data_IF_414701713752
#
_entry.id   IF_414701713752
#
_cell.length_a   1.000
_cell.length_b   1.000
_cell.length_c   1.000
_cell.angle_alpha   90.00
_cell.angle_beta   90.00
_cell.angle_gamma   90.00
#
_symmetry.space_group_name_H-M   'P 1'
#
loop_
_entity.id
_entity.type
_entity.pdbx_description
1 polymer ?
#
# COMPACT_ATOMS: atom_id res chain seq x y z
N UNK A 1 12.86 -0.38 6.18
CA UNK A 1 11.24 -0.16 7.60
C UNK A 1 11.46 -0.59 8.27
N UNK A 2 12.21 -1.77 8.48
CA UNK A 2 12.59 -2.60 10.47
C UNK A 2 11.80 -2.82 10.84
N UNK A 3 11.96 -2.93 12.13
CA UNK A 3 10.61 -3.76 13.43
C UNK A 3 9.50 -2.83 13.34
N UNK A 4 9.47 -1.68 13.12
CA UNK A 4 8.02 -0.96 13.07
C UNK A 4 7.39 -1.03 11.87
N UNK A 5 7.63 -1.43 10.80
CA UNK A 5 7.19 -1.67 9.10
C UNK A 5 6.73 -3.10 9.54
N UNK A 6 7.55 -4.18 9.99
CA UNK A 6 7.07 -5.27 10.45
C UNK A 6 5.79 -5.83 11.29
N UNK A 7 5.91 -4.79 12.50
CA UNK A 7 4.87 -4.56 13.26
C UNK A 7 3.36 -4.52 12.94
N UNK A 8 3.13 -2.82 11.66
CA UNK A 8 2.69 -2.55 11.32
C UNK A 8 1.64 -3.61 9.95
N UNK A 9 2.72 -4.43 9.60
CA UNK A 9 2.59 -5.18 8.80
C UNK A 9 1.48 -6.56 9.33
N UNK A 10 2.09 -6.90 10.60
CA UNK A 10 1.49 -8.23 10.74
C UNK A 10 -0.03 -7.54 11.56
N UNK A 11 0.29 -6.29 11.94
CA UNK A 11 -1.32 -5.87 12.54
C UNK A 11 -2.33 -6.18 11.48
N UNK A 12 -1.58 -5.15 10.10
CA UNK A 12 -2.93 -5.32 8.65
C UNK A 12 -3.12 -6.02 8.43
N UNK A 13 -2.21 -7.11 8.38
CA UNK A 13 -2.52 -8.65 8.29
C UNK A 13 -2.89 -9.50 9.01
N UNK A 14 -3.25 -9.07 10.29
CA UNK A 14 -3.74 -10.30 11.13
C UNK A 14 -5.18 -11.18 11.43
N UNK A 15 -6.21 -10.19 10.94
CA UNK A 15 -7.42 -10.39 10.60
C UNK A 15 -7.59 -11.62 9.84
N UNK A 16 -6.79 -11.00 7.94
CA UNK A 16 -6.27 -12.55 6.93
C UNK A 16 -5.74 -13.60 7.61
N UNK A 17 -4.30 -13.09 8.38
CA UNK A 17 -3.78 -14.35 8.63
C UNK A 17 -4.61 -15.43 9.89
N UNK A 18 -5.51 -14.87 10.80
CA UNK A 18 -6.29 -15.80 11.61
C UNK A 18 -7.43 -16.20 10.95
N UNK A 19 -7.85 -15.69 9.85
CA UNK A 19 -9.26 -16.15 9.10
C UNK A 19 -8.85 -17.74 8.98
N UNK A 20 -10.06 -18.18 9.51
CA UNK A 20 -10.79 -19.64 9.61
C UNK A 20 -12.16 -19.77 9.19
N UNK A 21 -12.24 -20.73 7.63
CA UNK A 21 -13.14 -21.04 6.86
C UNK A 21 -14.48 -21.49 8.13
N UNK A 22 -15.31 -21.18 7.59
CA UNK A 22 -16.85 -21.29 8.48
C UNK A 22 -17.11 -23.14 7.53
N UNK A 23 -16.93 -23.00 6.58
CA UNK A 23 -16.91 -24.66 5.56
C UNK A 23 -15.32 -24.92 5.10
N UNK A 24 -15.43 -26.53 5.13
CA UNK A 24 -14.41 -26.99 4.28
C UNK A 24 -13.94 -26.52 2.95
N UNK A 25 -14.82 -25.95 2.45
CA UNK A 25 -15.32 -25.84 0.69
C UNK A 25 -15.08 -24.28 0.25
N UNK A 26 -14.83 -23.70 2.02
CA UNK A 26 -14.46 -22.25 1.67
C UNK A 26 -12.84 -21.74 1.42
N UNK A 27 -12.97 -20.75 0.83
CA UNK A 27 -11.19 -20.44 0.94
C UNK A 27 -10.46 -20.01 2.32
N UNK A 28 -9.45 -21.06 2.34
CA UNK A 28 -8.60 -20.27 3.43
C UNK A 28 -7.49 -19.03 3.50
N UNK A 29 -7.22 -19.07 5.00
CA UNK A 29 -6.31 -17.76 5.01
C UNK A 29 -5.40 -17.84 3.66
N UNK A 30 -4.33 -18.47 3.68
CA UNK A 30 -3.62 -19.10 2.31
C UNK A 30 -4.12 -18.57 1.21
N UNK A 31 -5.21 -19.50 0.39
CA UNK A 31 -5.67 -19.15 -0.68
C UNK A 31 -6.54 -17.71 -0.78
N UNK A 32 -6.71 -16.77 0.10
CA UNK A 32 -7.04 -15.69 0.35
C UNK A 32 -5.91 -14.86 0.18
N UNK A 33 -4.66 -15.34 0.51
CA UNK A 33 -3.37 -14.12 0.28
C UNK A 33 -3.58 -14.38 -0.88
N UNK A 34 -3.13 -15.83 -1.82
CA UNK A 34 -2.93 -16.07 -2.47
C UNK A 34 -3.30 -15.49 -3.98
N UNK A 35 -4.79 -15.52 -3.53
CA UNK A 35 -5.62 -14.57 -4.79
C UNK A 35 -5.43 -12.78 -4.08
N UNK A 36 -4.90 -12.15 -3.49
CA UNK A 36 -5.20 -10.96 -3.36
C UNK A 36 -3.73 -11.07 -4.37
N UNK A 37 -2.40 -11.52 -3.69
CA UNK A 37 -1.60 -11.10 -3.91
C UNK A 37 -1.06 -11.30 -6.04
N UNK A 38 -2.00 -12.07 -6.96
CA UNK A 38 -1.73 -12.34 -7.94
C UNK A 38 -2.78 -11.66 -8.09
N UNK A 39 -3.69 -10.88 -8.01
CA UNK A 39 -4.92 -9.72 -8.17
C UNK A 39 -4.07 -8.36 -8.03
N UNK A 40 -3.00 -7.77 -7.15
CA UNK A 40 -2.54 -6.79 -6.76
C UNK A 40 -1.68 -6.89 -8.24
N UNK A 41 -0.49 -8.32 -8.73
CA UNK A 41 0.20 -7.95 -9.72
C UNK A 41 -0.04 -8.11 -11.13
N UNK A 42 -1.48 -8.60 -11.20
CA UNK A 42 -2.10 -9.19 -12.14
C UNK A 42 -3.36 -8.60 -13.03
N UNK A 43 -4.32 -7.74 -11.76
CA UNK A 43 -5.60 -7.29 -12.18
C UNK A 43 -6.48 -8.63 -12.52
N UNK A 44 -7.49 -8.31 -13.38
CA UNK A 44 -7.85 -9.21 -13.98
C UNK A 44 -8.01 -10.52 -14.26
N UNK A 45 -6.23 -10.17 -14.97
CA UNK A 45 -5.49 -11.45 -15.67
C UNK A 45 -5.01 -12.26 -13.98
N UNK A 46 -5.58 -12.42 -13.09
CA UNK A 46 -5.60 -13.04 -11.63
C UNK A 46 -6.07 -14.12 -12.30
N UNK A 47 -7.66 -14.27 -12.22
CA UNK A 47 -7.81 -15.45 -13.22
C UNK A 47 -7.34 -16.59 -13.92
N UNK A 48 -6.74 -15.87 -15.08
CA UNK A 48 -5.76 -16.66 -15.60
C UNK A 48 -5.19 -17.59 -14.76
N UNK A 49 -4.08 -16.85 -14.12
CA UNK A 49 -3.16 -17.09 -13.20
C UNK A 49 -3.75 -17.75 -12.03
N UNK A 50 -4.24 -18.22 -11.22
CA UNK A 50 -5.21 -18.58 -10.52
C UNK A 50 -6.05 -19.71 -11.07
N UNK A 51 -6.39 -20.01 -12.09
CA UNK A 51 -7.11 -21.15 -12.94
C UNK A 51 -8.56 -21.03 -12.17
N UNK A 52 -9.26 -19.68 -11.54
CA UNK A 52 -10.35 -19.39 -11.41
C UNK A 52 -11.60 -18.68 -11.92
N UNK A 53 -12.94 -18.89 -11.89
CA UNK A 53 -13.49 -18.00 -12.50
C UNK A 53 -13.67 -16.79 -11.87
N UNK A 54 -14.25 -15.37 -12.28
CA UNK A 54 -14.39 -14.16 -12.50
C UNK A 54 -15.12 -13.61 -11.09
N UNK A 55 -16.09 -14.41 -11.01
CA UNK A 55 -16.84 -14.39 -10.06
C UNK A 55 -16.45 -15.07 -8.44
N UNK A 56 -15.45 -15.90 -9.03
CA UNK A 56 -14.52 -16.40 -7.50
C UNK A 56 -13.82 -15.98 -7.51
N UNK A 57 -13.05 -15.03 -7.35
CA UNK A 57 -12.30 -14.12 -7.79
C UNK A 57 -12.98 -12.86 -6.93
N UNK A 58 -13.87 -12.24 -7.66
CA UNK A 58 -14.84 -11.06 -6.89
C UNK A 58 -15.32 -11.60 -5.65
N UNK A 59 -15.73 -13.10 -4.92
CA UNK A 59 -16.07 -13.04 -3.83
C UNK A 59 -15.18 -13.26 -2.77
N UNK A 60 -13.85 -13.70 -3.65
CA UNK A 60 -12.57 -13.87 -2.63
C UNK A 60 -12.14 -12.42 -2.01
N UNK A 61 -11.78 -11.01 -3.35
CA UNK A 61 -11.47 -10.07 -2.47
C UNK A 61 -12.74 -9.33 -1.83
N UNK A 62 -13.64 -9.56 -2.34
CA UNK A 62 -14.57 -8.90 -1.05
C UNK A 62 -14.79 -9.23 0.68
N UNK A 63 -14.11 -10.91 -0.02
CA UNK A 63 -13.77 -11.84 1.52
C UNK A 63 -12.53 -10.66 2.56
N UNK A 64 -11.55 -11.11 1.84
CA UNK A 64 -10.51 -9.79 1.93
C UNK A 64 -10.73 -8.58 2.68
N UNK A 65 -11.64 -7.72 1.60
CA UNK A 65 -11.96 -6.29 1.39
C UNK A 65 -12.51 -6.02 3.37
N UNK A 66 -13.32 -7.12 3.42
CA UNK A 66 -14.56 -7.12 4.70
C UNK A 66 -13.27 -7.34 6.19
N UNK A 67 -12.52 -8.45 5.71
CA UNK A 67 -11.42 -8.75 7.02
C UNK A 67 -10.75 -7.84 7.06
N UNK A 68 -10.04 -7.01 6.17
CA UNK A 68 -9.16 -5.94 6.59
C UNK A 68 -9.62 -4.48 6.58
N UNK A 69 -11.02 -4.25 6.28
CA UNK A 69 -11.27 -3.13 6.38
C UNK A 69 -10.90 -1.85 5.51
N UNK A 70 -10.03 -2.77 4.02
CA UNK A 70 -10.45 -1.94 3.04
C UNK A 70 -10.76 -2.18 1.89
N UNK A 71 -11.07 -1.01 0.91
CA UNK A 71 -11.51 -0.82 -0.36
C UNK A 71 -10.80 -0.88 -1.28
N UNK A 72 -10.81 -2.52 -1.96
CA UNK A 72 -9.79 -2.48 -3.05
C UNK A 72 -10.36 -2.08 -4.17
N UNK A 73 -11.07 -1.14 -4.32
CA UNK A 73 -11.18 0.07 -5.67
C UNK A 73 -10.52 1.20 -4.89
N UNK A 74 -9.73 1.39 -4.14
CA UNK A 74 -9.05 3.04 -3.89
C UNK A 74 -7.07 2.33 -3.84
N UNK A 75 -6.75 2.96 -4.80
CA UNK A 75 -4.88 2.56 -4.85
C UNK A 75 -4.06 2.36 -3.93
N UNK A 76 -4.84 3.34 -2.38
CA UNK A 76 -4.19 3.76 -1.60
C UNK A 76 -4.06 2.13 -0.73
N UNK A 77 -5.40 1.93 -0.88
CA UNK A 77 -5.93 0.89 0.47
C UNK A 77 -4.93 -0.73 -0.60
N UNK A 78 -4.93 -0.51 -2.07
CA UNK A 78 -4.56 -1.60 -2.96
C UNK A 78 -2.77 -1.74 -2.24
N UNK A 79 -2.31 -0.21 -2.23
CA UNK A 79 -0.50 0.13 -1.83
C UNK A 79 -0.55 -0.35 -0.59
N UNK A 80 -1.32 0.10 0.16
CA UNK A 80 -0.34 -0.27 2.05
C UNK A 80 -1.01 -2.06 1.77
N UNK A 81 -2.01 -2.94 1.37
CA UNK A 81 -2.03 -4.38 1.29
C UNK A 81 -0.93 -4.99 0.76
N UNK A 82 -0.54 -4.66 -0.37
CA UNK A 82 0.55 -4.89 -1.49
C UNK A 82 2.12 -4.84 -0.52
N UNK A 83 2.25 -3.46 -0.25
CA UNK A 83 3.52 -3.25 1.05
C UNK A 83 3.38 -4.28 2.23
N UNK A 84 2.86 -4.13 2.93
CA UNK A 84 2.23 -5.20 3.81
C UNK A 84 2.44 -6.61 3.51
N UNK A 85 1.95 -6.60 2.32
CA UNK A 85 2.56 -8.49 1.99
C UNK A 85 3.66 -8.79 1.40
N UNK A 86 4.36 -7.83 0.93
CA UNK A 86 5.89 -7.51 0.59
C UNK A 86 6.49 -7.63 1.94
N UNK A 87 6.16 -6.99 3.01
CA UNK A 87 7.17 -6.85 4.41
C UNK A 87 6.65 -8.34 5.04
N UNK A 88 5.79 -9.09 5.31
CA UNK A 88 5.52 -10.14 5.70
C UNK A 88 5.86 -11.58 5.07
N UNK A 89 6.65 -11.21 3.61
CA UNK A 89 6.98 -12.06 2.76
C UNK A 89 9.12 -12.56 3.22
N UNK A 90 9.12 -11.02 3.86
CA UNK A 90 10.50 -10.89 4.03
C UNK A 90 11.28 -11.55 5.30
N UNK A 91 12.69 -12.71 4.99
CA UNK A 91 12.76 -13.47 6.46
C UNK A 91 12.94 -12.56 7.39
N UNK A 92 12.42 -13.26 8.48
CA UNK A 92 12.81 -12.50 9.78
C UNK A 92 13.62 -12.46 10.24
N UNK A 93 14.75 -11.73 10.05
CA UNK A 93 16.30 -11.65 10.24
C UNK A 93 16.21 -11.80 12.18
N UNK A 94 16.67 -12.25 12.56
CA UNK A 94 17.04 -12.72 14.11
C UNK A 94 17.99 -11.52 14.25
N UNK A 95 17.72 -10.87 14.47
CA UNK A 95 18.70 -9.69 15.00
C UNK A 95 19.32 -10.10 16.74
N UNK A 96 19.37 -11.51 16.85
CA UNK A 96 20.34 -11.73 18.12
C UNK A 96 21.39 -10.19 18.37
N UNK A 97 20.70 -9.41 19.09
CA UNK A 97 21.58 -8.88 19.73
C UNK A 97 21.21 -9.47 21.19
N UNK A 98 22.78 -9.61 22.03
CA UNK A 98 22.43 -9.92 23.39
C UNK A 98 21.87 -9.24 24.17
N UNK A 99 20.39 -9.94 24.79
CA UNK A 99 19.49 -9.41 25.66
C UNK A 99 20.63 -10.01 26.80
N UNK A 100 21.47 -8.44 27.07
CA UNK A 100 21.53 -9.01 28.81
C UNK A 100 20.53 -8.99 29.70
N UNK A 101 20.10 -9.86 30.75
CA UNK A 101 19.03 -9.24 31.52
C UNK A 101 19.52 -8.34 32.79
N UNK A 102 19.61 -7.15 32.48
CA UNK A 102 19.64 -6.08 33.45
C UNK A 102 18.79 -6.54 34.83
N UNK A 103 19.53 -6.04 35.94
CA UNK A 103 18.55 -6.52 37.34
C UNK A 103 17.39 -5.28 37.74
N UNK A 104 16.18 -6.09 37.71
CA UNK A 104 15.33 -5.86 38.27
C UNK A 104 15.08 -4.72 39.83
N UNK A 105 15.16 -3.48 39.61
CA UNK A 105 14.67 -2.50 40.31
C UNK A 105 13.39 -2.01 40.36
N UNK A 106 12.63 -2.07 41.87
CA UNK A 106 11.51 -1.54 41.93
C UNK A 106 11.65 -0.06 42.76
N UNK A 107 10.83 0.92 41.05
CA UNK A 107 10.86 1.57 41.57
C UNK A 107 9.66 2.51 42.23
N UNK A 108 9.20 3.69 43.88
CA UNK A 108 7.82 3.55 43.89
C UNK A 108 7.50 4.84 42.81
N UNK A 109 5.95 4.13 42.96
CA UNK A 109 4.87 4.92 42.62
C UNK A 109 4.94 6.96 42.81
N UNK A 110 4.53 7.51 42.65
CA UNK A 110 4.42 8.78 42.71
C UNK A 110 3.63 9.46 41.47
N UNK A 111 1.98 9.87 41.58
CA UNK A 111 1.23 10.55 40.65
C UNK A 111 1.72 12.01 40.41
N UNK A 112 2.39 12.18 39.52
CA UNK A 112 2.10 13.38 38.45
C UNK A 112 1.64 13.77 36.87
N UNK A 113 0.43 14.56 36.42
CA UNK A 113 0.34 14.79 35.73
C UNK A 113 -0.17 13.89 34.29
N UNK A 114 -1.54 13.38 33.75
CA UNK A 114 -1.76 12.95 32.73
C UNK A 114 -0.99 14.15 31.19
N UNK A 115 0.32 14.16 30.93
CA UNK A 115 -0.06 14.51 29.94
C UNK A 115 -0.63 14.39 29.04
N UNK A 116 -1.36 15.09 27.88
CA UNK A 116 -2.01 14.78 27.05
C UNK A 116 -1.22 13.42 25.59
N UNK A 117 -1.84 12.35 26.02
CA UNK A 117 -1.26 11.47 25.22
C UNK A 117 -1.21 12.18 23.75
N UNK A 118 0.01 12.29 23.14
CA UNK A 118 0.03 12.93 21.94
C UNK A 118 -1.29 12.07 20.91
N UNK A 119 -1.72 12.82 20.08
CA UNK A 119 -2.84 11.80 18.78
C UNK A 119 -1.94 10.76 18.75
N UNK A 120 -2.66 9.48 18.67
CA UNK A 120 -2.30 8.12 18.53
C UNK A 120 -2.01 8.32 16.69
N UNK A 121 -0.79 8.36 16.09
CA UNK A 121 -0.25 8.99 14.94
C UNK A 121 -1.04 7.37 14.49
N UNK A 122 -1.24 7.77 12.78
CA UNK A 122 -1.40 6.21 12.22
C UNK A 122 -0.32 5.70 11.68
N UNK A 123 0.10 4.64 12.37
CA UNK A 123 1.70 3.56 12.31
C UNK A 123 1.76 3.54 10.71
N UNK A 124 0.76 3.99 9.68
CA UNK A 124 1.41 3.72 8.39
C UNK A 124 1.52 5.38 7.78
N UNK A 125 1.46 6.47 8.44
CA UNK A 125 2.07 7.93 8.41
C UNK A 125 3.03 7.97 8.73
N UNK A 126 3.49 7.38 9.88
CA UNK A 126 4.53 7.11 11.07
C UNK A 126 5.97 6.49 10.05
N UNK A 127 5.25 5.72 9.10
CA UNK A 127 6.58 4.89 8.16
C UNK A 127 6.49 5.38 7.45
N UNK A 128 5.50 6.48 6.81
CA UNK A 128 6.13 7.27 5.54
C UNK A 128 6.84 8.06 6.03
N UNK A 129 6.97 8.93 7.06
CA UNK A 129 7.93 9.95 7.60
C UNK A 129 9.33 9.91 8.00
N UNK A 130 9.42 8.23 7.48
CA UNK A 130 10.50 7.80 7.92
C UNK A 130 11.77 8.77 6.84
N UNK A 131 12.67 8.82 7.39
CA UNK A 131 13.85 9.24 6.09
C UNK A 131 14.41 8.77 4.69
N UNK A 132 14.60 7.49 5.28
CA UNK A 132 14.97 6.33 4.37
C UNK A 132 13.59 6.22 3.02
N UNK A 133 12.23 6.32 3.80
CA UNK A 133 11.42 6.57 2.78
C UNK A 133 11.09 7.43 2.24
N UNK A 134 11.18 8.67 2.83
CA UNK A 134 11.18 10.09 2.08
C UNK A 134 12.26 9.87 0.74
N UNK A 135 13.52 9.77 0.80
CA UNK A 135 15.04 9.37 -0.01
C UNK A 135 14.48 8.36 -0.80
N UNK A 136 13.66 7.52 -0.40
CA UNK A 136 13.22 6.54 -1.64
C UNK A 136 12.14 6.48 -2.52
N UNK A 137 11.27 7.56 -1.78
CA UNK A 137 10.25 8.15 -2.49
C UNK A 137 11.00 9.39 -3.45
N UNK A 138 11.76 10.01 -3.39
CA UNK A 138 11.94 11.27 -4.46
C UNK A 138 12.56 10.59 -5.26
N UNK A 139 13.68 9.40 -5.51
CA UNK A 139 14.10 8.41 -6.02
C UNK A 139 12.98 7.84 -7.39
N UNK A 140 12.28 7.04 -6.61
CA UNK A 140 11.13 7.29 -7.21
C UNK A 140 10.57 7.88 -7.86
N UNK A 141 10.66 9.22 -7.86
CA UNK A 141 9.64 10.38 -8.65
C UNK A 141 10.68 11.39 -9.07
N UNK A 142 11.89 11.21 -8.83
CA UNK A 142 12.98 11.90 -9.99
C UNK A 142 12.83 11.67 -11.67
N UNK A 143 13.05 11.03 -12.06
CA UNK A 143 13.19 10.83 -13.64
C UNK A 143 11.32 11.66 -14.14
N UNK A 144 10.58 11.92 -13.51
CA UNK A 144 9.10 12.81 -13.73
C UNK A 144 9.92 14.33 -13.56
N UNK A 145 10.14 14.14 -12.24
CA UNK A 145 10.63 15.69 -11.58
C UNK A 145 11.87 16.57 -12.69
N UNK A 146 12.55 15.64 -13.08
CA UNK A 146 13.91 15.66 -14.05
C UNK A 146 13.61 15.99 -15.35
N UNK A 147 13.07 15.21 -15.71
CA UNK A 147 12.79 15.02 -17.61
C UNK A 147 11.28 14.93 -18.24
N UNK A 148 10.47 15.37 -17.00
CA UNK A 148 8.99 15.68 -17.57
C UNK A 148 8.46 16.44 -16.51
N UNK A 149 8.54 17.69 -15.89
CA UNK A 149 8.11 17.93 -14.37
C UNK A 149 6.62 18.51 -15.04
N UNK A 150 6.24 18.55 -15.97
CA UNK A 150 4.82 19.67 -16.57
C UNK A 150 3.75 18.09 -16.40
N UNK A 151 4.75 17.10 -16.34
CA UNK A 151 3.57 15.72 -16.07
C UNK A 151 3.42 14.95 -14.60
N UNK A 152 3.80 15.78 -13.99
CA UNK A 152 3.73 15.51 -12.13
C UNK A 152 2.53 15.52 -12.17
N UNK A 153 1.80 16.80 -12.36
CA UNK A 153 0.39 17.35 -11.84
C UNK A 153 -0.45 16.04 -12.89
N UNK A 154 -0.19 15.67 -13.96
CA UNK A 154 -1.01 14.30 -13.86
C UNK A 154 -1.17 12.87 -13.19
N UNK A 155 0.41 12.42 -13.42
CA UNK A 155 0.99 11.82 -12.34
C UNK A 155 -0.06 11.62 -10.85
N UNK A 156 -0.09 13.00 -10.54
CA UNK A 156 -0.80 12.83 -8.89
C UNK A 156 -2.23 13.62 -9.11
N UNK A 157 -2.68 13.66 -10.11
CA UNK A 157 -4.20 13.45 -10.37
C UNK A 157 -4.57 12.20 -10.41
N UNK A 158 -3.80 11.67 -11.50
CA UNK A 158 -3.77 10.07 -11.54
C UNK A 158 -3.89 8.86 -10.40
N UNK A 159 -3.07 9.34 -9.41
CA UNK A 159 -3.30 8.64 -7.89
C UNK A 159 -4.07 9.10 -7.20
N UNK A 160 -3.64 10.43 -7.42
CA UNK A 160 -5.34 10.88 -5.85
C UNK A 160 -6.88 10.50 -6.70
N UNK A 161 -6.79 10.27 -8.01
CA UNK A 161 -8.22 9.79 -8.67
C UNK A 161 -8.29 8.02 -8.95
N UNK A 162 -7.51 7.01 -7.79
CA UNK A 162 -7.59 5.93 -7.96
C UNK A 162 -7.26 5.12 -8.71
N UNK A 163 -6.09 5.70 -9.67
CA UNK A 163 -5.71 5.58 -11.29
C UNK A 163 -7.29 5.54 -12.34
N UNK A 164 -8.29 6.06 -12.07
CA UNK A 164 -9.10 5.77 -13.06
C UNK A 164 -9.12 7.12 -13.87
N UNK A 165 -9.10 7.05 -15.41
CA UNK A 165 -8.51 7.55 -16.71
C UNK A 165 -9.60 8.59 -16.73
N UNK A 166 -11.07 8.18 -16.21
CA UNK A 166 -11.94 9.18 -16.99
C UNK A 166 -12.33 10.32 -15.55
N UNK A 167 -11.89 9.38 -14.31
CA UNK A 167 -12.12 10.88 -13.50
C UNK A 167 -11.12 11.98 -13.34
N UNK A 168 -9.27 11.05 -13.69
CA UNK A 168 -8.03 12.07 -14.11
C UNK A 168 -8.21 13.29 -15.00
N UNK A 169 -8.93 12.46 -16.50
CA UNK A 169 -9.54 13.40 -17.19
C UNK A 169 -10.04 14.65 -16.92
N UNK A 170 -11.71 14.33 -16.68
CA UNK A 170 -12.46 15.37 -15.57
C UNK A 170 -11.49 16.15 -14.65
N UNK A 171 -10.74 16.18 -13.68
CA UNK A 171 -9.66 16.88 -12.47
C UNK A 171 -8.97 17.95 -13.41
N UNK A 172 -8.42 16.94 -14.77
CA UNK A 172 -7.70 17.61 -15.57
C UNK A 172 -8.30 18.56 -16.23
N UNK A 173 -9.22 18.44 -16.47
CA UNK A 173 -10.23 19.43 -18.14
C UNK A 173 -9.53 19.14 -19.27
N UNK A 174 -8.82 17.33 -19.42
CA UNK A 174 -8.38 16.81 -20.77
C UNK A 174 -9.61 16.06 -21.64
N UNK A 175 -9.32 15.08 -22.54
CA UNK A 175 -9.94 14.03 -22.65
C UNK A 175 -9.14 12.51 -22.16
N UNK A 176 -9.92 12.01 -21.78
CA UNK A 176 -9.26 10.58 -21.73
C UNK A 176 -8.36 9.96 -22.45
N UNK A 177 -8.69 10.29 -23.56
CA UNK A 177 -7.61 9.97 -24.73
C UNK A 177 -6.19 10.95 -24.49
N UNK A 178 -6.33 11.89 -24.34
CA UNK A 178 -5.61 12.73 -23.79
C UNK A 178 -4.65 12.69 -22.60
N UNK A 179 -5.67 12.12 -21.04
CA UNK A 179 -5.09 11.41 -20.19
C UNK A 179 -4.18 10.61 -20.76
N UNK A 180 -4.73 9.50 -21.09
CA UNK A 180 -3.82 8.21 -21.83
C UNK A 180 -2.43 8.34 -22.35
N UNK A 181 -2.65 9.38 -23.41
CA UNK A 181 -1.11 9.70 -24.03
C UNK A 181 -0.35 10.46 -23.05
N UNK A 182 -0.98 10.93 -22.19
CA UNK A 182 0.23 11.78 -20.73
C UNK A 182 0.50 10.46 -19.82
N UNK A 183 0.24 9.52 -19.84
CA UNK A 183 0.33 8.55 -18.50
C UNK A 183 1.40 7.39 -19.62
N UNK A 184 1.17 7.27 -21.00
CA UNK A 184 2.43 6.67 -22.05
C UNK A 184 3.45 6.95 -21.92
N UNK A 185 3.12 8.71 -22.19
CA UNK A 185 4.85 9.12 -21.82
C UNK A 185 5.34 9.20 -20.36
N UNK A 186 4.51 9.17 -19.11
CA UNK A 186 4.82 9.02 -18.37
C UNK A 186 5.84 7.34 -17.99
N UNK A 187 5.32 6.43 -18.87
CA UNK A 187 5.61 5.23 -18.91
C UNK A 187 6.94 5.38 -19.36
N UNK A 188 7.11 6.28 -20.33
CA UNK A 188 8.81 6.38 -21.24
C UNK A 188 9.38 7.11 -20.54
N UNK A 189 9.43 8.05 -19.39
CA UNK A 189 10.29 8.69 -18.31
C UNK A 189 10.16 7.47 -16.60
N UNK A 190 9.29 7.32 -16.87
CA UNK A 190 9.49 5.87 -15.42
C UNK A 190 10.38 4.82 -15.94
N UNK A 191 10.29 4.31 -16.92
CA UNK A 191 10.81 3.37 -17.78
C UNK A 191 10.02 2.05 -16.94
N UNK A 192 8.78 2.04 -16.36
CA UNK A 192 7.95 1.53 -15.99
C UNK A 192 6.62 1.44 -16.66
N UNK A 193 5.57 0.23 -16.40
CA UNK A 193 4.05 0.60 -17.00
C UNK A 193 3.28 0.82 -15.69
N UNK A 194 2.59 1.65 -16.49
CA UNK A 194 1.33 2.06 -15.28
C UNK A 194 0.15 1.38 -15.67
N UNK A 195 0.05 1.59 -17.29
CA UNK A 195 -1.03 0.81 -17.68
C UNK A 195 -1.26 -0.14 -17.82
N UNK A 196 -0.38 -1.18 -17.81
CA UNK A 196 -0.70 -2.53 -17.93
C UNK A 196 0.42 -3.43 -16.99
N UNK A 197 -0.16 -4.51 -16.58
CA UNK A 197 -0.05 -5.02 -15.39
C UNK A 197 1.66 -6.39 -15.85
N UNK A 198 2.40 -6.29 -15.13
CA UNK A 198 2.92 -5.87 -13.82
C UNK A 198 2.54 -4.04 -13.80
N UNK A 199 2.28 -3.56 -13.05
CA UNK A 199 2.14 -1.91 -13.36
C UNK A 199 2.95 -1.30 -11.95
N UNK A 200 3.44 -0.17 -12.26
CA UNK A 200 4.41 0.50 -10.89
C UNK A 200 3.20 1.17 -9.81
N UNK A 201 2.00 1.26 -10.10
CA UNK A 201 1.05 2.43 -9.22
C UNK A 201 1.32 1.99 -8.14
N UNK A 202 1.41 0.88 -7.23
CA UNK A 202 1.09 0.91 -5.99
C UNK A 202 2.64 1.91 -4.92
N UNK A 203 3.98 1.00 -5.76
CA UNK A 203 4.65 2.41 -5.40
C UNK A 203 4.59 3.53 -5.58
N UNK A 204 4.45 3.43 -6.91
CA UNK A 204 4.34 5.77 -7.21
C UNK A 204 3.09 6.11 -6.37
N UNK A 205 2.17 5.51 -5.55
CA UNK A 205 1.27 5.75 -4.84
C UNK A 205 1.98 6.29 -3.94
N UNK A 206 2.26 5.02 -2.74
CA UNK A 206 3.36 5.92 -1.84
C UNK A 206 4.59 6.20 -1.95
N UNK A 207 5.09 6.15 -2.58
CA UNK A 207 6.43 7.79 -3.26
C UNK A 207 5.41 8.94 -3.24
N UNK A 208 4.48 9.16 -3.51
CA UNK A 208 3.70 10.20 -3.54
C UNK A 208 3.71 10.77 -2.31
N UNK A 209 2.57 9.73 -1.03
CA UNK A 209 1.84 9.93 -0.29
C UNK A 209 3.34 10.18 1.02
N UNK A 210 4.77 9.55 1.24
CA UNK A 210 5.43 9.75 1.26
C UNK A 210 5.53 11.06 1.53
N UNK A 211 5.98 11.89 0.14
CA UNK A 211 6.32 13.21 -0.02
C UNK A 211 5.14 14.12 0.27
N UNK A 212 3.96 13.99 0.45
CA UNK A 212 2.82 14.93 1.02
C UNK A 212 2.73 14.49 2.18
N UNK A 213 3.25 14.24 2.98
CA UNK A 213 3.08 13.70 4.45
C UNK A 213 2.18 12.93 5.02
N UNK A 214 1.60 12.36 4.36
CA UNK A 214 0.38 11.12 4.56
C UNK A 214 -0.11 10.64 3.20
N UNK A 215 -1.53 10.18 3.63
CA UNK A 215 -2.10 9.97 2.00
C UNK A 215 -2.94 11.22 1.18
N UNK A 216 -2.88 11.40 0.57
CA UNK A 216 -4.08 12.63 -0.10
C UNK A 216 -5.34 12.52 0.88
N UNK A 217 -6.06 13.80 0.60
CA UNK A 217 -7.01 14.04 1.57
C UNK A 217 -7.96 13.47 1.07
N UNK A 218 -9.03 12.48 1.61
CA UNK A 218 -10.08 11.72 1.35
C UNK A 218 -11.01 12.91 0.63
N UNK A 219 -11.16 13.92 0.73
CA UNK A 219 -12.44 14.85 0.90
C UNK A 219 -12.60 14.94 -1.11
N UNK A 220 -13.44 13.85 -1.02
CA UNK A 220 -14.35 14.03 -2.23
C UNK A 220 -15.96 12.64 -1.95
#
# INVERSE_FOLDING_TARGET
LGRPGRAWADDLLAPLTRYVPARGADPDSAALTDTVRSWLAFSAAATEHLKIHRNTLASRLRRVEALLGLDLRLVGDQAKLDLALRIGALPRTTEHGPTEPGPTEPRPTDAVGSVPSPPVQDPFEALLRLPAVREWALTQLRPVRTDAPTLETTLRAWLRNDTRLSATARALGVSVTGTRKRLTRLEQVLRRSLLRVPNARHDLWLAAAALDGGPPDRNF
#
